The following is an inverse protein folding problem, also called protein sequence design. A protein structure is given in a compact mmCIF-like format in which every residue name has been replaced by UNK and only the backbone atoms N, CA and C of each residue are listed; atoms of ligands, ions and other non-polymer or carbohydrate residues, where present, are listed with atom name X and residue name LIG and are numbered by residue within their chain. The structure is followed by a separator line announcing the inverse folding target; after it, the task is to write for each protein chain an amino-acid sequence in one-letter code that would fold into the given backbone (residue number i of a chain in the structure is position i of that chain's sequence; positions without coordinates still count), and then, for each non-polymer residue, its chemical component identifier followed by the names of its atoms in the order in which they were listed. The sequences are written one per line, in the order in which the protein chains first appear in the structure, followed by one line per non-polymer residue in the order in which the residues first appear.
data_IF_475996621858
#
_entry.id   IF_475996621858
#
_cell.length_a   1.000
_cell.length_b   1.000
_cell.length_c   1.000
_cell.angle_alpha   90.00
_cell.angle_beta   90.00
_cell.angle_gamma   90.00
#
_symmetry.space_group_name_H-M   'P 1'
#
loop_
_entity.id
_entity.type
_entity.pdbx_description
1 polymer ?
#
# COMPACT_ATOMS: atom_id res chain seq x y z
N UNK A 1 10.64 -3.56 1.84
CA UNK A 1 9.79 -3.69 0.48
C UNK A 1 9.95 -3.56 -0.78
N UNK A 2 10.63 -2.71 -1.20
CA UNK A 2 11.08 -2.38 -2.30
C UNK A 2 11.93 -3.53 -2.88
N UNK A 3 12.40 -4.28 -2.93
CA UNK A 3 13.54 -5.69 -3.10
C UNK A 3 12.12 -6.11 -3.96
N UNK A 4 11.18 -6.31 -3.93
CA UNK A 4 10.22 -6.96 -4.37
C UNK A 4 9.11 -6.15 -5.66
N UNK A 5 9.34 -4.89 -5.50
CA UNK A 5 9.35 -4.19 -6.59
C UNK A 5 9.35 -4.43 -8.30
N UNK A 6 10.76 -5.22 -8.29
CA UNK A 6 10.97 -5.91 -9.25
C UNK A 6 10.84 -7.59 -9.54
N UNK A 7 9.81 -8.21 -8.48
CA UNK A 7 9.67 -9.43 -8.52
C UNK A 7 8.88 -9.95 -9.80
N UNK A 8 9.26 -11.05 -10.29
CA UNK A 8 8.85 -12.05 -11.59
C UNK A 8 7.51 -12.18 -11.16
N UNK A 9 7.04 -12.42 -10.20
CA UNK A 9 5.55 -12.56 -10.15
C UNK A 9 4.49 -11.05 -9.97
N UNK A 10 4.07 -10.82 -10.75
CA UNK A 10 2.93 -9.86 -10.54
C UNK A 10 2.01 -9.56 -9.11
N UNK A 11 1.80 -10.15 -8.80
CA UNK A 11 0.71 -10.21 -6.96
C UNK A 11 2.08 -9.69 -6.27
N UNK A 12 3.31 -10.27 -6.39
CA UNK A 12 4.08 -9.64 -5.18
C UNK A 12 4.28 -8.48 -5.06
N UNK A 13 4.92 -8.26 -6.64
CA UNK A 13 5.23 -6.69 -6.98
C UNK A 13 3.86 -5.36 -6.17
N UNK A 14 2.80 -6.05 -6.69
CA UNK A 14 1.54 -5.60 -6.56
C UNK A 14 1.58 -5.31 -5.12
N UNK A 15 1.55 -6.46 -4.16
CA UNK A 15 0.90 -6.39 -2.83
C UNK A 15 2.43 -5.36 -2.06
N UNK A 16 3.69 -5.90 -2.65
CA UNK A 16 4.64 -4.56 -2.12
C UNK A 16 4.26 -3.34 -2.46
N UNK A 17 4.11 -3.02 -3.57
CA UNK A 17 3.58 -1.51 -4.28
C UNK A 17 2.32 -0.83 -2.84
N UNK A 18 1.45 -1.46 -2.94
CA UNK A 18 0.23 -1.19 -1.90
C UNK A 18 0.38 -0.69 -0.64
N UNK A 19 1.54 -1.84 -0.15
CA UNK A 19 2.08 -1.59 1.18
C UNK A 19 2.93 -0.27 1.57
N UNK A 20 3.71 -0.28 0.00
CA UNK A 20 4.92 0.59 0.18
C UNK A 20 4.03 1.99 0.57
N UNK A 21 2.72 1.80 -0.52
CA UNK A 21 1.76 3.25 -0.34
C UNK A 21 1.13 4.19 0.87
N UNK A 22 0.89 2.23 1.25
CA UNK A 22 0.03 2.97 3.00
C UNK A 22 1.39 2.88 3.84
N UNK A 23 1.54 4.18 4.20
CA UNK A 23 2.25 4.81 5.10
C UNK A 23 1.55 4.82 6.74
N UNK A 24 0.67 3.88 7.12
CA UNK A 24 0.59 3.55 8.60
C UNK A 24 0.81 2.47 8.60
N UNK A 25 0.01 2.30 9.90
CA UNK A 25 -0.05 0.75 10.30
C UNK A 25 -1.95 0.54 10.76
N UNK A 26 -2.56 -0.68 10.42
CA UNK A 26 -4.29 -0.54 10.50
C UNK A 26 -4.05 -2.31 10.29
N UNK A 27 -4.76 -2.56 11.25
CA UNK A 27 -5.33 -4.19 11.22
C UNK A 27 -4.23 -5.08 10.98
N UNK A 28 -4.40 -5.78 9.98
CA UNK A 28 -2.99 -6.65 9.22
C UNK A 28 -1.83 -6.20 8.77
N UNK A 29 -1.65 -4.79 8.30
CA UNK A 29 -0.97 -4.06 7.56
C UNK A 29 -0.03 -3.10 8.80
N UNK A 30 0.61 -4.09 9.00
CA UNK A 30 2.09 -3.56 10.22
C UNK A 30 3.45 -3.11 9.21
N UNK A 31 3.48 -1.93 9.80
CA UNK A 31 4.94 -0.96 9.42
C UNK A 31 5.83 -0.58 10.73
N UNK A 32 7.25 -0.92 10.74
CA UNK A 32 7.75 -0.69 12.24
C UNK A 32 8.13 1.08 11.76
N UNK A 33 8.35 1.40 10.51
CA UNK A 33 8.67 2.87 10.14
C UNK A 33 7.52 3.50 10.23
N UNK A 34 6.19 3.27 10.33
CA UNK A 34 5.01 4.13 10.39
C UNK A 34 3.96 2.58 11.55
N UNK A 35 4.54 2.94 12.54
CA UNK A 35 3.59 2.27 13.54
C UNK A 35 2.58 2.10 13.92
N UNK A 36 1.69 3.90 13.89
CA UNK A 36 0.54 4.18 14.41
C UNK A 36 -0.20 4.38 12.95
N UNK A 37 -1.50 4.49 13.28
CA UNK A 37 -2.42 4.86 12.46
C UNK A 37 -2.18 6.26 12.13
N UNK A 38 -2.64 6.44 10.56
CA UNK A 38 -3.05 8.28 10.32
C UNK A 38 -4.18 8.49 10.09
N UNK A 39 -5.18 9.03 10.61
CA UNK A 39 -5.99 9.74 10.28
C UNK A 39 -6.83 10.21 8.78
N UNK A 40 -5.67 10.87 8.40
CA UNK A 40 -5.60 11.15 7.09
C UNK A 40 -5.85 10.28 6.41
N UNK A 41 -5.80 8.74 6.32
CA UNK A 41 -6.02 7.45 5.30
C UNK A 41 -7.22 6.85 6.32
N UNK A 42 -8.07 7.37 7.33
CA UNK A 42 -9.62 7.13 7.43
C UNK A 42 -10.18 6.99 5.94
N UNK A 43 -10.81 5.63 5.83
CA UNK A 43 -11.70 5.70 4.61
C UNK A 43 -11.08 5.41 2.99
N UNK A 44 -8.93 5.89 3.29
CA UNK A 44 -8.76 6.16 1.79
C UNK A 44 -7.79 4.12 1.65
N UNK A 45 -8.38 4.29 0.50
CA UNK A 45 -7.97 2.95 -0.48
C UNK A 45 -6.50 3.15 -0.87
N UNK A 46 -5.98 2.23 -1.62
CA UNK A 46 -4.84 2.15 -2.10
C UNK A 46 -5.68 1.16 -3.44
N UNK A 47 -5.47 2.56 -4.49
CA UNK A 47 -6.16 1.56 -6.09
C UNK A 47 -5.14 1.60 -6.70
N UNK A 48 -4.77 0.24 -7.47
CA UNK A 48 -3.73 -0.21 -8.40
C UNK A 48 -4.32 0.06 -9.83
N UNK A 49 -3.77 0.63 -10.42
CA UNK A 49 -3.94 0.80 -11.95
C UNK A 49 -3.78 0.02 -13.11
N UNK A 50 -4.20 -0.27 -14.71
CA UNK A 50 -3.80 -1.24 -15.10
C UNK A 50 -1.93 -0.94 -15.64
N UNK A 51 -1.95 -0.13 -15.10
CA UNK A 51 -0.28 0.53 -15.30
C UNK A 51 0.86 0.30 -14.26
N UNK A 52 0.22 -0.30 -13.36
CA UNK A 52 0.49 -1.07 -12.36
C UNK A 52 1.05 0.51 -11.19
N UNK A 53 0.39 1.48 -11.51
CA UNK A 53 0.48 2.72 -10.67
C UNK A 53 -0.36 2.83 -9.45
N UNK A 54 0.32 2.94 -8.35
CA UNK A 54 -0.72 3.36 -7.49
C UNK A 54 -1.10 4.72 -7.10
N UNK A 55 -2.56 4.84 -6.13
CA UNK A 55 -3.53 5.54 -5.80
C UNK A 55 -4.11 5.77 -4.88
N UNK A 56 -3.98 6.90 -4.42
CA UNK A 56 -4.90 6.66 -2.84
C UNK A 56 -6.21 7.69 -2.92
N UNK A 57 -7.42 6.44 -2.95
CA UNK A 57 -8.52 7.34 -3.09
C UNK A 57 -9.44 7.15 -2.10
N UNK A 58 -10.05 7.84 -1.78
CA UNK A 58 -11.43 8.33 -0.43
C UNK A 58 -12.63 7.60 -1.25
N UNK A 59 -12.87 6.19 -0.25
CA UNK A 59 -14.28 6.26 -0.61
C UNK A 59 -15.56 6.31 0.39
N UNK A 60 -16.57 6.83 0.16
CA UNK A 60 -17.63 7.13 0.76
C UNK A 60 -18.45 5.86 1.90
#
# INVERSE_FOLDING_TARGET
LEGLLDDPYPLARLIARTALERRESRGPHQRSDHPLQDPALDGVHVIIDADESARLERWP
#
